data_IF_226653720386
#
_entry.id   IF_226653720386
#
_cell.length_a   1.000
_cell.length_b   1.000
_cell.length_c   1.000
_cell.angle_alpha   90.00
_cell.angle_beta   90.00
_cell.angle_gamma   90.00
#
_symmetry.space_group_name_H-M   'P 1'
#
loop_
_entity.id
_entity.type
_entity.pdbx_description
1 polymer ?
#
# COMPACT_ATOMS: atom_id res chain seq x y z
N UNK A 1 10.13 -33.77 18.40
CA UNK A 1 10.97 -33.17 19.96
C UNK A 1 9.99 -32.99 20.61
N UNK A 2 10.77 -33.36 22.07
CA UNK A 2 9.39 -32.78 23.28
C UNK A 2 9.63 -30.63 23.13
N UNK A 3 8.92 -30.35 24.07
CA UNK A 3 8.71 -29.04 24.37
C UNK A 3 10.30 -28.59 25.04
N UNK A 4 10.99 -29.17 25.64
CA UNK A 4 12.36 -28.95 26.50
C UNK A 4 13.46 -28.54 25.36
N UNK A 5 13.20 -29.80 24.51
CA UNK A 5 14.19 -29.44 22.97
C UNK A 5 13.80 -27.96 21.88
N UNK A 6 12.59 -27.84 21.97
CA UNK A 6 12.01 -26.43 21.45
C UNK A 6 12.32 -25.13 22.01
N UNK A 7 11.80 -25.82 23.16
CA UNK A 7 12.62 -24.30 23.89
C UNK A 7 14.16 -24.33 24.01
N UNK A 8 14.98 -25.07 23.94
CA UNK A 8 16.19 -24.71 23.55
C UNK A 8 16.51 -24.25 22.46
N UNK A 9 16.01 -24.57 21.28
CA UNK A 9 15.93 -24.35 19.60
C UNK A 9 15.35 -23.17 19.67
N UNK A 10 14.71 -22.59 20.45
CA UNK A 10 13.85 -21.69 19.75
C UNK A 10 14.12 -20.63 20.65
N UNK A 11 14.34 -20.10 21.65
CA UNK A 11 15.11 -19.47 22.94
C UNK A 11 13.82 -19.03 22.91
N UNK A 12 12.67 -19.70 23.00
CA UNK A 12 10.75 -18.51 23.43
C UNK A 12 11.05 -19.55 24.63
N UNK A 13 9.78 -19.26 25.47
CA UNK A 13 9.31 -19.40 26.64
C UNK A 13 8.49 -20.02 26.60
N UNK A 14 7.95 -21.11 27.45
CA UNK A 14 6.52 -22.42 27.04
C UNK A 14 5.30 -21.56 27.53
N UNK A 15 5.67 -20.22 27.84
CA UNK A 15 4.39 -19.68 28.09
C UNK A 15 3.49 -19.15 26.66
N UNK A 16 4.94 -18.44 26.23
CA UNK A 16 4.90 -17.86 24.66
C UNK A 16 4.49 -19.32 23.60
N UNK A 17 4.93 -20.52 23.64
CA UNK A 17 4.94 -21.18 22.77
C UNK A 17 3.50 -21.83 23.07
N UNK A 18 2.92 -21.76 23.89
CA UNK A 18 1.45 -22.20 24.56
C UNK A 18 0.51 -21.07 24.25
N UNK A 19 1.10 -19.96 24.36
CA UNK A 19 0.23 -18.69 23.76
C UNK A 19 0.30 -18.42 22.11
N UNK A 20 1.57 -19.17 21.39
CA UNK A 20 0.79 -18.94 19.73
C UNK A 20 0.61 -20.24 19.21
N UNK A 21 0.59 -21.44 20.00
CA UNK A 21 -0.39 -22.87 19.29
C UNK A 21 -1.75 -22.44 20.20
N UNK A 22 -2.42 -22.15 21.10
CA UNK A 22 -3.48 -21.20 21.20
C UNK A 22 -4.29 -20.55 20.33
N UNK A 23 -3.54 -19.53 20.17
CA UNK A 23 -3.68 -18.68 19.11
C UNK A 23 -4.12 -18.86 17.59
N UNK A 24 -3.45 -20.27 17.19
CA UNK A 24 -3.46 -20.83 15.68
C UNK A 24 -2.16 -20.39 15.24
N UNK A 25 -0.97 -19.84 15.42
CA UNK A 25 0.12 -19.36 14.83
C UNK A 25 1.29 -20.78 14.64
N UNK A 26 1.01 -21.93 14.98
CA UNK A 26 2.05 -22.65 15.20
C UNK A 26 0.87 -23.96 14.38
N UNK A 27 1.71 -25.02 13.56
CA UNK A 27 1.17 -26.34 12.79
C UNK A 27 0.51 -26.79 14.22
N UNK A 28 -0.86 -27.52 13.71
CA UNK A 28 -1.29 -28.54 14.36
C UNK A 28 -0.24 -29.51 15.38
N UNK A 29 -0.04 -29.59 16.74
CA UNK A 29 0.79 -30.28 17.49
C UNK A 29 -0.10 -31.66 18.04
N UNK A 30 0.98 -32.70 17.20
CA UNK A 30 0.44 -34.48 17.89
C UNK A 30 0.82 -34.42 19.33
N UNK A 31 -0.64 -34.75 19.83
CA UNK A 31 -0.86 -35.46 21.18
C UNK A 31 -1.05 -36.81 21.27
N UNK A 32 0.18 -37.75 21.23
CA UNK A 32 0.09 -39.36 21.35
C UNK A 32 -0.37 -39.68 22.69
N UNK A 33 -0.58 -38.82 23.68
CA UNK A 33 -0.88 -39.32 25.21
C UNK A 33 -1.18 -38.08 25.83
N UNK A 34 -2.50 -37.69 26.82
CA UNK A 34 -2.29 -36.60 27.74
C UNK A 34 -0.99 -36.21 28.25
N UNK A 35 -1.32 -35.05 27.99
CA UNK A 35 0.03 -33.99 28.70
C UNK A 35 1.47 -34.61 27.69
N UNK A 36 1.87 -35.29 26.44
CA UNK A 36 2.64 -35.57 25.51
C UNK A 36 2.64 -34.70 24.43
N UNK A 37 2.84 -33.78 24.38
CA UNK A 37 2.92 -32.69 22.78
C UNK A 37 4.13 -33.47 22.00
N UNK A 38 4.09 -33.71 20.90
CA UNK A 38 5.46 -33.93 19.83
C UNK A 38 5.38 -32.71 19.30
N UNK A 39 6.48 -31.83 19.01
CA UNK A 39 6.42 -30.92 18.29
C UNK A 39 7.57 -31.53 16.94
N UNK A 40 7.56 -30.97 15.47
CA UNK A 40 8.45 -31.22 14.66
C UNK A 40 9.23 -29.81 14.14
N UNK A 41 9.98 -30.06 13.06
CA UNK A 41 10.77 -28.80 13.04
C UNK A 41 10.04 -28.27 12.48
N UNK A 42 9.26 -28.24 11.42
CA UNK A 42 8.06 -27.10 11.10
C UNK A 42 7.38 -25.92 12.56
N UNK A 43 7.49 -26.79 13.27
CA UNK A 43 7.71 -25.99 14.56
C UNK A 43 8.47 -24.79 15.33
N UNK A 44 9.42 -25.57 15.16
CA UNK A 44 11.09 -25.06 15.19
C UNK A 44 11.12 -23.55 13.97
N UNK A 45 10.70 -24.00 13.07
CA UNK A 45 10.60 -22.85 11.75
C UNK A 45 9.94 -21.72 12.05
N UNK A 46 8.27 -21.95 12.30
CA UNK A 46 7.39 -21.32 12.45
C UNK A 46 7.55 -19.90 13.67
N UNK A 47 8.29 -20.56 15.00
CA UNK A 47 8.42 -19.78 16.06
C UNK A 47 9.80 -18.67 16.19
N UNK A 48 10.22 -19.84 15.08
CA UNK A 48 11.82 -18.68 14.97
C UNK A 48 11.31 -17.67 13.56
N UNK A 49 10.15 -17.74 12.39
CA UNK A 49 9.82 -17.01 11.90
C UNK A 49 8.50 -15.86 12.52
N UNK A 50 8.14 -15.92 14.04
CA UNK A 50 7.50 -15.45 14.59
C UNK A 50 8.46 -14.15 15.49
N UNK A 51 9.63 -14.90 15.71
CA UNK A 51 10.53 -13.95 16.68
C UNK A 51 11.05 -13.39 15.93
N UNK A 52 11.61 -13.33 14.63
CA UNK A 52 12.23 -12.61 13.35
C UNK A 52 11.03 -11.74 13.12
N UNK A 53 9.65 -12.11 13.02
CA UNK A 53 8.82 -10.79 13.18
C UNK A 53 8.76 -9.81 14.00
N UNK A 54 8.72 -10.42 14.97
CA UNK A 54 9.05 -9.51 16.30
C UNK A 54 10.00 -8.44 16.31
N UNK A 55 11.03 -9.09 16.71
CA UNK A 55 12.56 -8.32 17.14
C UNK A 55 12.57 -7.64 15.59
N UNK A 56 13.24 -8.03 14.49
CA UNK A 56 13.86 -7.39 13.56
C UNK A 56 12.66 -6.06 12.62
N UNK A 57 11.41 -6.62 12.95
CA UNK A 57 10.47 -5.99 12.28
C UNK A 57 9.32 -4.76 13.40
N UNK A 58 9.71 -5.03 14.42
CA UNK A 58 8.23 -4.74 15.70
C UNK A 58 7.48 -4.92 15.51
N UNK A 59 6.99 -5.82 14.82
CA UNK A 59 5.43 -6.06 14.32
C UNK A 59 4.98 -6.65 15.68
N UNK A 60 3.06 -5.99 16.02
CA UNK A 60 2.74 -6.70 16.69
C UNK A 60 2.42 -8.22 16.79
N UNK A 61 2.12 -8.95 17.53
CA UNK A 61 1.65 -10.73 17.57
C UNK A 61 0.96 -10.73 16.99
N UNK A 62 -0.54 -9.65 17.37
CA UNK A 62 -1.46 -9.74 16.36
C UNK A 62 -1.62 -9.49 14.82
N UNK A 63 -0.57 -8.63 14.56
CA UNK A 63 -0.39 -8.77 12.77
C UNK A 63 0.43 -10.16 12.38
N UNK A 64 1.27 -10.98 13.31
CA UNK A 64 1.71 -12.06 12.91
C UNK A 64 1.16 -12.96 13.02
N UNK A 65 -0.41 -12.64 13.85
CA UNK A 65 -0.79 -13.87 13.70
C UNK A 65 -1.87 -13.83 12.46
N UNK A 66 -2.14 -12.43 11.64
CA UNK A 66 -2.98 -12.06 10.52
C UNK A 66 -2.16 -12.59 9.47
N UNK A 67 -0.80 -12.09 9.13
CA UNK A 67 0.11 -12.95 8.37
C UNK A 67 -0.02 -14.22 8.31
N UNK A 68 0.13 -14.92 9.41
CA UNK A 68 0.22 -16.44 9.36
C UNK A 68 -1.15 -17.26 8.93
N UNK A 69 -2.16 -16.82 9.30
CA UNK A 69 -3.52 -17.41 9.08
C UNK A 69 -3.83 -17.05 7.56
N UNK A 70 -3.64 -16.21 7.38
CA UNK A 70 -3.91 -15.79 5.47
C UNK A 70 -2.64 -16.57 4.51
N UNK A 71 -1.98 -17.36 5.18
CA UNK A 71 -1.72 -18.45 4.29
C UNK A 71 -0.30 -17.45 3.78
N UNK A 72 -0.36 -16.62 3.71
CA UNK A 72 0.89 -15.87 2.40
C UNK A 72 1.86 -15.96 3.41
N UNK A 73 2.54 -16.71 3.58
CA UNK A 73 3.81 -17.69 4.55
C UNK A 73 3.99 -19.61 4.46
N UNK A 74 4.39 -19.38 3.22
CA UNK A 74 5.09 -20.77 3.31
C UNK A 74 6.32 -20.69 3.68
N UNK A 75 6.67 -21.64 4.24
CA UNK A 75 8.33 -21.95 4.85
C UNK A 75 8.92 -21.61 3.86
N UNK A 76 8.59 -21.83 2.44
CA UNK A 76 9.74 -21.87 1.27
C UNK A 76 9.42 -20.06 0.61
N UNK A 77 9.06 -19.26 1.56
CA UNK A 77 8.59 -17.56 1.65
C UNK A 77 9.78 -17.17 2.39
N UNK A 78 10.42 -17.49 3.42
CA UNK A 78 11.27 -16.65 4.07
C UNK A 78 11.86 -15.52 3.34
N UNK A 79 13.02 -16.17 2.53
CA UNK A 79 13.55 -15.29 1.80
C UNK A 79 12.81 -13.81 0.63
N UNK A 80 11.74 -14.63 0.65
CA UNK A 80 10.45 -13.52 -0.02
C UNK A 80 10.23 -12.59 0.77
N UNK A 81 9.43 -13.20 2.26
CA UNK A 81 9.44 -11.89 3.23
C UNK A 81 10.76 -10.84 3.71
N UNK A 82 11.96 -11.78 3.95
CA UNK A 82 13.07 -11.16 3.66
C UNK A 82 13.67 -9.59 3.13
N UNK A 83 13.15 -9.77 1.73
CA UNK A 83 13.34 -9.33 0.98
C UNK A 83 11.94 -8.04 0.90
N UNK A 84 10.45 -8.54 1.24
CA UNK A 84 9.73 -7.41 1.29
C UNK A 84 9.75 -6.76 2.70
N UNK A 85 10.03 -7.32 3.71
CA UNK A 85 10.38 -6.51 4.73
C UNK A 85 11.29 -5.52 4.42
N UNK A 86 12.91 -5.82 3.87
CA UNK A 86 13.55 -4.56 3.51
C UNK A 86 12.83 -3.48 2.71
N UNK A 87 12.03 -3.26 2.49
CA UNK A 87 11.42 -2.63 1.53
C UNK A 87 9.84 -1.71 1.82
N UNK A 88 9.28 -2.24 2.92
CA UNK A 88 7.81 -2.00 3.36
C UNK A 88 8.22 -1.69 4.98
N UNK A 89 7.45 -0.34 5.36
CA UNK A 89 7.25 0.18 6.48
C UNK A 89 6.73 -0.99 7.48
N UNK A 90 6.46 -0.73 8.82
CA UNK A 90 5.81 -1.48 9.82
C UNK A 90 4.78 -0.39 9.72
N UNK A 91 4.36 0.78 9.40
CA UNK A 91 3.42 1.25 9.31
C UNK A 91 2.42 0.92 8.54
N UNK A 92 2.21 -0.14 7.32
CA UNK A 92 1.79 -0.55 5.91
C UNK A 92 0.64 -1.66 6.86
N UNK A 93 1.40 -2.31 7.88
CA UNK A 93 0.52 -3.51 9.02
C UNK A 93 -0.32 -3.08 9.94
N UNK A 94 -0.22 -1.49 9.82
CA UNK A 94 -1.02 -0.96 11.56
C UNK A 94 -2.15 -0.31 10.70
N UNK A 95 -2.29 0.02 9.51
CA UNK A 95 -3.39 0.33 8.68
C UNK A 95 -4.55 -1.01 8.75
N UNK A 96 -5.85 -0.53 8.19
CA UNK A 96 -7.38 -1.05 8.32
C UNK A 96 -7.11 -2.32 7.45
N UNK A 97 -7.56 -3.45 7.90
CA UNK A 97 -7.72 -4.27 6.26
C UNK A 97 -8.58 -4.04 5.27
N UNK A 98 -9.68 -3.28 5.63
CA UNK A 98 -10.68 -3.00 5.28
C UNK A 98 -11.04 -1.88 5.77
N UNK A 99 -12.11 -0.92 4.80
CA UNK A 99 -13.21 -0.37 5.57
C UNK A 99 -14.43 -0.05 4.68
N UNK A 100 -15.36 -0.51 5.90
CA UNK A 100 -16.55 -0.72 5.47
C UNK A 100 -17.58 0.97 5.71
N UNK A 101 -18.07 0.84 3.69
CA UNK A 101 -19.13 2.78 3.97
C UNK A 101 -18.20 3.85 3.70
N UNK A 102 -18.66 4.37 3.02
CA UNK A 102 -18.06 5.36 2.53
C UNK A 102 -17.34 6.81 3.41
N UNK A 103 -18.70 7.14 4.19
CA UNK A 103 -18.05 7.96 5.31
C UNK A 103 -16.92 7.52 5.97
N UNK A 104 -16.98 6.43 6.87
CA UNK A 104 -15.69 5.78 7.41
C UNK A 104 -14.09 5.96 6.10
N UNK A 105 -14.96 5.85 5.10
CA UNK A 105 -13.49 5.69 4.14
C UNK A 105 -13.09 7.37 3.88
N UNK A 106 -13.97 8.25 4.01
CA UNK A 106 -13.29 9.40 4.39
C UNK A 106 -12.68 10.26 5.06
N UNK A 107 -13.69 9.61 6.40
CA UNK A 107 -12.58 10.05 7.57
C UNK A 107 -10.91 9.42 7.31
N UNK A 108 -11.16 8.00 7.77
CA UNK A 108 -9.72 7.75 7.69
C UNK A 108 -8.67 8.43 6.70
N UNK A 109 -9.46 8.45 5.41
CA UNK A 109 -8.45 9.49 4.46
C UNK A 109 -7.72 10.52 4.12
N UNK A 110 -9.17 11.28 4.97
CA UNK A 110 -8.94 13.14 4.89
C UNK A 110 -9.34 13.88 3.92
N UNK A 111 -9.55 12.77 3.13
CA UNK A 111 -10.47 13.13 1.57
C UNK A 111 -11.49 13.43 1.27
N UNK A 112 -11.99 14.63 0.42
CA UNK A 112 -13.31 14.71 0.36
C UNK A 112 -14.40 13.69 -0.58
N UNK A 113 -15.34 13.93 -0.39
CA UNK A 113 -16.46 12.92 -1.30
C UNK A 113 -16.22 13.09 -2.43
N UNK A 114 -16.29 14.50 -2.90
CA UNK A 114 -16.09 14.83 -4.56
C UNK A 114 -14.76 14.20 -4.81
N UNK A 115 -13.78 14.37 -4.01
CA UNK A 115 -12.31 13.75 -4.74
C UNK A 115 -12.50 12.23 -4.39
N UNK A 116 -13.77 11.36 -3.96
CA UNK A 116 -13.34 10.38 -3.48
C UNK A 116 -13.80 9.33 -4.97
N UNK A 117 -15.06 10.34 -5.30
CA UNK A 117 -16.03 9.85 -6.59
C UNK A 117 -14.71 9.99 -7.82
N UNK A 118 -14.00 11.20 -7.89
CA UNK A 118 -12.92 11.33 -9.01
C UNK A 118 -12.05 10.13 -9.16
N UNK A 119 -11.58 9.59 -7.88
CA UNK A 119 -10.93 8.55 -8.01
C UNK A 119 -11.11 6.86 -7.79
N UNK A 120 -12.36 6.84 -7.34
CA UNK A 120 -13.28 5.47 -7.91
C UNK A 120 -13.96 5.74 -9.29
N UNK A 121 -14.37 6.91 -10.27
CA UNK A 121 -14.12 6.76 -11.37
C UNK A 121 -12.84 7.07 -12.34
N UNK A 122 -11.78 7.32 -11.57
CA UNK A 122 -10.42 7.20 -12.46
C UNK A 122 -9.83 5.89 -12.10
N UNK A 123 -10.53 4.94 -11.47
CA UNK A 123 -10.35 3.72 -10.92
C UNK A 123 -8.88 3.18 -10.13
N UNK A 124 -8.64 4.63 -9.63
CA UNK A 124 -7.52 4.50 -8.86
C UNK A 124 -7.86 3.96 -7.31
N UNK A 125 -8.91 4.48 -6.56
CA UNK A 125 -9.58 3.90 -5.39
C UNK A 125 -10.62 2.62 -5.94
N UNK A 126 -11.00 1.44 -5.89
CA UNK A 126 -11.38 0.60 -6.41
C UNK A 126 -11.82 0.18 -4.75
N UNK A 127 -13.44 0.54 -4.70
CA UNK A 127 -14.36 -0.44 -3.33
C UNK A 127 -14.70 -1.99 -4.30
N UNK A 128 -15.37 -2.41 -3.73
CA UNK A 128 -16.17 -3.44 -3.45
C UNK A 128 -17.82 -3.46 -3.31
N UNK A 129 -18.30 -3.84 -4.03
CA UNK A 129 -19.98 -4.18 -3.37
C UNK A 129 -20.17 -5.44 -2.73
N UNK A 130 -20.37 -5.21 -1.21
CA UNK A 130 -20.75 -6.41 -0.77
C UNK A 130 -21.94 -5.92 0.11
N UNK A 131 -23.11 -6.77 -0.06
CA UNK A 131 -24.82 -6.57 0.45
C UNK A 131 -25.15 -5.21 0.40
N UNK A 132 -24.76 -4.28 -1.27
CA UNK A 132 -24.98 -3.17 -1.06
C UNK A 132 -24.20 -2.14 -0.53
N UNK A 133 -23.60 -1.96 0.32
CA UNK A 133 -22.39 -1.35 1.08
C UNK A 133 -20.90 -1.44 0.53
N UNK A 134 -20.33 -0.23 0.39
CA UNK A 134 -18.98 0.02 -0.29
C UNK A 134 -18.32 -0.63 0.45
N UNK A 135 -17.23 -1.75 0.02
CA UNK A 135 -16.14 -1.97 1.01
C UNK A 135 -14.92 -1.95 0.52
N UNK A 136 -13.78 -0.56 1.20
CA UNK A 136 -12.71 -0.64 0.63
C UNK A 136 -11.86 -1.57 0.68
N UNK A 137 -11.06 -2.32 0.39
CA UNK A 137 -10.08 -3.53 0.73
C UNK A 137 -8.97 -2.38 0.93
N UNK A 138 -7.86 -3.39 1.50
CA UNK A 138 -6.70 -2.97 1.67
C UNK A 138 -5.89 -2.31 1.41
N UNK A 139 -5.77 -2.41 -0.08
CA UNK A 139 -5.00 -1.61 -1.24
C UNK A 139 -5.35 -0.28 -1.74
N UNK A 140 -6.72 -0.22 -1.44
CA UNK A 140 -7.70 1.17 -1.51
C UNK A 140 -7.71 1.58 -0.39
N UNK A 141 -7.46 1.24 0.62
CA UNK A 141 -7.37 1.71 2.30
C UNK A 141 -6.06 3.09 2.54
N UNK A 142 -4.85 1.89 1.29
CA UNK A 142 -3.43 2.67 1.60
C UNK A 142 -3.40 3.72 0.69
N UNK A 143 -4.00 3.63 -0.54
CA UNK A 143 -3.86 4.51 -1.41
C UNK A 143 -4.77 6.01 -1.02
N UNK A 144 -5.64 5.68 -0.50
CA UNK A 144 -6.49 6.66 -0.20
C UNK A 144 -6.14 7.52 1.07
N UNK A 145 -5.48 6.52 2.01
CA UNK A 145 -4.95 7.66 2.99
C UNK A 145 -3.42 8.03 2.46
N UNK A 146 -2.63 7.63 1.49
CA UNK A 146 -1.40 8.41 0.97
C UNK A 146 -1.91 9.35 0.30
N UNK A 147 -3.38 9.54 -0.37
CA UNK A 147 -3.22 10.88 -1.59
C UNK A 147 -4.13 11.68 -0.52
N UNK A 148 -4.46 11.74 1.12
CA UNK A 148 -4.38 12.53 1.73
C UNK A 148 -3.49 12.78 2.42
N UNK A 149 -2.35 12.24 2.76
CA UNK A 149 -1.22 12.56 3.34
C UNK A 149 -0.16 13.38 2.18
N UNK A 150 -0.47 12.69 1.07
CA UNK A 150 -0.13 14.00 0.25
C UNK A 150 0.02 15.48 -0.27
N UNK A 151 -1.41 15.20 0.12
CA UNK A 151 -2.22 16.95 0.09
C UNK A 151 -1.87 17.67 1.47
N UNK A 152 -1.86 17.31 2.63
CA UNK A 152 -1.23 17.53 3.66
C UNK A 152 0.59 17.99 3.64
N UNK A 153 0.76 17.41 2.73
CA UNK A 153 2.38 18.00 2.82
C UNK A 153 2.54 18.67 1.55
N UNK A 154 1.39 19.26 0.81
CA UNK A 154 1.50 20.17 0.11
C UNK A 154 1.29 20.28 -1.76
N UNK A 155 1.47 18.23 -1.80
CA UNK A 155 1.00 18.01 -3.23
C UNK A 155 -0.47 17.87 -3.15
N UNK A 156 -0.45 19.14 -3.61
CA UNK A 156 -1.88 19.58 -3.82
C UNK A 156 -2.14 20.31 -5.18
N UNK A 157 -3.79 20.61 -5.77
CA UNK A 157 -3.75 21.39 -7.07
C UNK A 157 -3.12 23.15 -6.97
N UNK A 158 -3.41 24.04 -5.98
CA UNK A 158 -2.62 24.78 -5.31
C UNK A 158 -1.38 24.86 -5.61
N UNK A 159 -0.42 23.82 -5.61
CA UNK A 159 1.14 23.95 -6.37
C UNK A 159 1.00 22.85 -7.21
N UNK A 160 0.46 22.90 -8.22
CA UNK A 160 -0.23 22.51 -9.45
C UNK A 160 -0.19 20.38 -9.40
N UNK A 161 -0.44 19.93 -8.33
CA UNK A 161 -0.19 18.90 -8.60
C UNK A 161 -2.08 18.37 -8.77
N UNK A 162 -2.53 18.22 -9.60
CA UNK A 162 -3.88 18.15 -9.92
C UNK A 162 -4.44 16.13 -9.35
N UNK A 163 -5.88 16.31 -9.50
CA UNK A 163 -6.59 14.95 -9.57
C UNK A 163 -6.45 14.35 -10.93
N UNK A 164 -6.23 15.15 -12.10
CA UNK A 164 -5.90 14.70 -13.65
C UNK A 164 -4.43 14.49 -13.89
N UNK A 165 -3.28 15.04 -13.20
CA UNK A 165 -2.62 14.19 -13.63
C UNK A 165 -1.94 12.84 -12.65
N UNK A 166 -2.91 12.51 -11.30
CA UNK A 166 -2.97 11.47 -10.92
C UNK A 166 -3.21 10.35 -11.47
N UNK A 167 -4.73 10.67 -12.07
CA UNK A 167 -5.06 10.28 -13.53
C UNK A 167 -4.24 9.81 -14.54
N UNK A 168 -3.41 10.59 -15.14
CA UNK A 168 -2.62 10.25 -15.83
C UNK A 168 -1.39 9.27 -15.78
N UNK A 169 -0.91 9.26 -14.76
CA UNK A 169 0.22 8.67 -14.12
C UNK A 169 -0.40 7.25 -14.53
N UNK A 170 -1.75 6.83 -13.53
CA UNK A 170 -2.51 5.70 -13.91
C UNK A 170 -2.58 5.40 -15.47
N UNK A 171 -2.83 5.88 -15.92
CA UNK A 171 -3.40 5.67 -17.48
C UNK A 171 -1.51 5.07 -18.36
N UNK A 172 -0.97 5.87 -17.83
CA UNK A 172 0.59 5.87 -17.78
C UNK A 172 1.38 4.48 -17.52
N UNK A 173 0.98 3.90 -16.64
CA UNK A 173 1.17 2.77 -15.97
C UNK A 173 0.59 1.78 -16.65
N UNK A 174 -0.42 1.75 -17.48
CA UNK A 174 -1.25 0.50 -17.83
C UNK A 174 -0.63 -0.08 -19.08
N UNK A 175 -0.68 0.62 -20.37
CA UNK A 175 0.31 0.21 -21.40
C UNK A 175 1.79 -0.11 -21.08
N UNK A 176 2.51 0.77 -20.11
CA UNK A 176 3.72 0.58 -19.72
C UNK A 176 4.21 -1.37 -19.15
N UNK A 177 3.13 -1.62 -18.24
CA UNK A 177 3.35 -2.90 -17.57
C UNK A 177 2.57 -3.78 -18.78
N UNK A 178 1.16 -3.69 -19.29
CA UNK A 178 0.69 -4.84 -19.97
C UNK A 178 1.04 -5.59 -20.89
N UNK A 179 2.32 -4.94 -21.34
CA UNK A 179 2.89 -6.25 -22.67
C UNK A 179 3.57 -7.14 -22.08
N UNK A 180 4.58 -6.58 -20.90
CA UNK A 180 5.32 -7.36 -20.17
C UNK A 180 4.75 -8.83 -19.37
N UNK A 181 3.58 -7.78 -18.62
CA UNK A 181 2.62 -9.13 -17.87
C UNK A 181 2.42 -10.43 -18.74
N UNK A 182 1.60 -9.58 -20.23
CA UNK A 182 1.48 -10.57 -20.88
C UNK A 182 2.46 -11.53 -21.47
N UNK A 183 3.48 -11.16 -21.58
CA UNK A 183 4.54 -11.95 -22.08
C UNK A 183 5.10 -12.84 -21.05
N UNK A 184 5.30 -12.64 -19.82
CA UNK A 184 5.28 -13.13 -18.49
C UNK A 184 4.71 -14.07 -18.74
N UNK A 185 3.45 -13.81 -18.77
CA UNK A 185 2.16 -15.16 -18.25
C UNK A 185 2.03 -15.84 -19.10
N UNK A 186 2.06 -15.46 -20.55
CA UNK A 186 2.60 -16.51 -21.85
C UNK A 186 3.59 -17.75 -21.46
N UNK A 187 4.72 -17.50 -21.46
CA UNK A 187 5.85 -17.80 -20.64
C UNK A 187 5.48 -19.00 -19.39
N UNK A 188 4.76 -18.07 -18.65
CA UNK A 188 4.97 -19.02 -16.62
C UNK A 188 3.71 -20.13 -17.51
N UNK A 189 2.97 -19.98 -18.08
CA UNK A 189 1.81 -20.81 -18.47
C UNK A 189 2.00 -21.79 -19.53
N UNK A 190 3.30 -21.32 -20.32
CA UNK A 190 3.49 -22.43 -21.62
C UNK A 190 4.93 -23.42 -21.18
N UNK A 191 4.70 -23.04 -20.39
CA UNK A 191 6.47 -23.87 -19.70
C UNK A 191 5.53 -24.84 -18.55
N UNK A 192 6.37 -26.00 -19.13
CA UNK A 192 6.04 -27.76 -17.98
C UNK A 192 6.01 -27.25 -16.18
N UNK A 193 5.83 -26.19 -16.02
CA UNK A 193 5.53 -26.14 -14.37
C UNK A 193 4.64 -26.92 -14.05
N UNK A 194 4.02 -27.30 -12.12
CA UNK A 194 3.38 -27.69 -11.69
C UNK A 194 2.08 -26.29 -11.95
N UNK A 195 0.90 -26.73 -10.95
CA UNK A 195 0.22 -25.83 -10.36
C UNK A 195 0.51 -25.00 -9.01
N UNK A 196 1.72 -25.61 -8.36
CA UNK A 196 2.26 -24.77 -7.53
C UNK A 196 3.38 -23.49 -7.54
N UNK A 197 4.06 -23.78 -8.44
CA UNK A 197 5.22 -23.31 -9.17
C UNK A 197 4.41 -22.24 -9.89
N UNK A 198 4.12 -22.22 -10.78
CA UNK A 198 3.03 -21.37 -11.72
C UNK A 198 2.54 -20.10 -10.31
N UNK A 199 1.99 -21.19 -9.06
CA UNK A 199 1.23 -19.93 -7.87
C UNK A 199 2.19 -19.26 -7.93
N UNK A 200 3.27 -20.21 -6.83
CA UNK A 200 4.64 -19.72 -6.24
C UNK A 200 4.84 -18.84 -7.24
N UNK A 201 5.49 -18.38 -8.36
CA UNK A 201 6.17 -17.83 -9.06
C UNK A 201 5.54 -16.11 -9.57
N UNK A 202 3.98 -16.34 -10.27
CA UNK A 202 3.11 -15.33 -10.27
C UNK A 202 2.73 -14.83 -8.60
N UNK A 203 3.03 -14.86 -7.10
CA UNK A 203 2.77 -14.72 -6.39
C UNK A 203 4.24 -14.12 -6.03
N UNK A 204 5.27 -14.79 -6.34
CA UNK A 204 6.75 -13.62 -6.11
C UNK A 204 6.65 -12.30 -7.02
N UNK A 205 5.55 -12.51 -8.39
CA UNK A 205 6.02 -11.34 -9.48
C UNK A 205 5.18 -10.25 -8.96
N UNK A 206 3.89 -10.46 -8.46
CA UNK A 206 2.89 -9.47 -7.74
C UNK A 206 3.98 -8.93 -6.64
N UNK A 207 4.72 -9.43 -5.70
CA UNK A 207 5.12 -9.10 -4.48
C UNK A 207 6.07 -7.92 -4.58
N UNK A 208 7.14 -8.28 -5.87
CA UNK A 208 8.15 -7.92 -6.65
C UNK A 208 8.32 -6.92 -7.20
N UNK A 209 7.31 -6.75 -8.53
CA UNK A 209 7.37 -5.52 -9.55
C UNK A 209 6.90 -4.61 -8.75
N UNK A 210 6.01 -4.26 -8.20
CA UNK A 210 5.80 -2.95 -7.37
C UNK A 210 7.05 -2.44 -6.62
N UNK A 211 7.82 -3.16 -5.85
CA UNK A 211 8.82 -3.03 -5.41
C UNK A 211 10.13 -2.14 -6.63
N UNK A 212 10.61 -3.00 -7.09
CA UNK A 212 10.87 -2.82 -8.55
C UNK A 212 10.54 -1.27 -9.20
N UNK A 213 9.49 -1.56 -9.47
CA UNK A 213 9.03 0.34 -10.15
C UNK A 213 9.07 1.28 -9.08
N UNK A 214 8.65 1.14 -7.96
CA UNK A 214 9.08 2.10 -6.73
C UNK A 214 10.41 2.53 -6.63
N UNK A 215 11.28 1.75 -7.13
CA UNK A 215 13.07 2.16 -6.75
C UNK A 215 13.45 2.81 -7.91
N UNK A 216 12.87 2.05 -9.43
CA UNK A 216 12.67 2.76 -10.37
C UNK A 216 12.14 4.12 -10.38
N UNK A 217 11.16 4.35 -10.34
CA UNK A 217 10.52 5.66 -10.46
C UNK A 217 11.08 6.61 -9.47
N UNK A 218 11.38 6.18 -8.34
CA UNK A 218 12.34 7.15 -7.43
C UNK A 218 13.51 7.83 -7.72
N UNK A 219 14.55 7.10 -8.47
CA UNK A 219 15.13 7.50 -8.93
C UNK A 219 15.42 8.24 -10.52
N UNK A 220 13.88 7.94 -11.18
CA UNK A 220 13.77 8.88 -12.42
C UNK A 220 12.96 10.42 -11.95
N UNK A 221 12.07 10.09 -10.91
CA UNK A 221 11.91 11.42 -10.53
C UNK A 221 13.26 12.51 -9.74
N UNK A 222 13.78 11.82 -8.76
CA UNK A 222 14.91 12.58 -7.90
C UNK A 222 15.95 13.37 -9.52
N UNK A 223 16.25 12.51 -11.01
CA UNK A 223 16.91 13.32 -11.61
C UNK A 223 16.12 14.35 -12.08
N UNK A 224 14.95 14.00 -12.73
CA UNK A 224 13.90 14.68 -13.00
C UNK A 224 13.95 16.75 -12.60
N UNK A 225 13.76 16.32 -10.81
CA UNK A 225 13.27 17.28 -9.99
C UNK A 225 15.05 17.91 -10.11
N UNK A 226 16.28 17.02 -10.11
CA UNK A 226 17.71 18.11 -10.30
C UNK A 226 17.58 18.85 -11.27
N UNK A 227 17.39 18.17 -12.66
CA UNK A 227 17.31 19.10 -13.57
C UNK A 227 16.23 19.89 -14.17
N UNK A 228 15.03 20.32 -13.00
CA UNK A 228 13.94 21.27 -13.07
C UNK A 228 14.61 22.39 -12.23
N UNK A 229 15.20 21.82 -11.31
CA UNK A 229 16.18 22.86 -10.14
C UNK A 229 17.29 23.43 -10.53
N UNK A 230 18.01 23.06 -11.70
CA UNK A 230 19.36 23.68 -12.24
C UNK A 230 18.66 24.72 -13.37
N UNK A 231 17.86 23.89 -14.28
CA UNK A 231 17.27 24.77 -15.27
C UNK A 231 16.41 26.35 -14.95
N UNK A 232 16.20 26.19 -13.48
CA UNK A 232 15.38 27.41 -12.67
C UNK A 232 16.36 28.55 -12.58
N UNK A 233 17.60 27.56 -11.92
CA UNK A 233 18.43 28.53 -11.76
C UNK A 233 19.10 29.46 -12.60
N UNK A 234 19.45 28.65 -13.52
CA UNK A 234 20.13 28.80 -14.92
C UNK A 234 19.24 30.49 -15.71
N UNK A 235 17.70 30.18 -15.32
CA UNK A 235 16.79 31.64 -16.15
C UNK A 235 17.04 32.90 -15.28
N UNK A 236 18.02 34.17 -16.20
CA UNK A 236 17.61 35.02 -15.77
C UNK A 236 16.11 35.67 -14.63
N UNK A 237 16.27 35.89 -14.06
CA UNK A 237 15.02 37.13 -13.40
C UNK A 237 13.87 37.90 -14.59
N UNK A 238 12.94 37.52 -15.07
CA UNK A 238 12.58 37.72 -15.74
C UNK A 238 12.08 39.35 -15.64
N UNK A 239 12.82 40.53 -16.22
CA UNK A 239 12.09 41.68 -15.85
C UNK A 239 11.03 41.76 -16.60
N UNK A 240 9.78 42.00 -16.18
CA UNK A 240 8.53 42.24 -16.52
C UNK A 240 7.34 41.37 -15.82
N UNK A 241 6.92 41.77 -14.55
CA UNK A 241 5.43 41.44 -13.89
C UNK A 241 5.22 43.01 -13.90
N UNK A 242 4.52 43.27 -15.30
CA UNK A 242 3.72 44.39 -15.17
C UNK A 242 2.74 44.37 -13.68
N UNK A 243 2.11 45.37 -12.91
CA UNK A 243 1.47 45.12 -11.79
C UNK A 243 -0.15 44.88 -12.51
N UNK A 244 -1.00 44.18 -12.29
CA UNK A 244 -2.21 43.95 -12.88
C UNK A 244 -2.93 45.41 -12.45
N UNK A 245 -3.47 46.06 -13.66
CA UNK A 245 -3.81 46.86 -13.84
C UNK A 245 -5.24 47.23 -13.29
N UNK A 246 -5.39 48.15 -12.41
CA UNK A 246 -6.97 48.03 -11.49
C UNK A 246 -8.02 48.63 -12.31
N UNK A 247 -8.65 47.62 -12.46
CA UNK A 247 -10.29 47.48 -13.05
C UNK A 247 -10.39 49.26 -12.51
N UNK A 248 -10.88 50.03 -12.94
CA UNK A 248 -11.70 51.32 -12.88
C UNK A 248 -13.12 51.00 -12.52
N UNK A 249 -14.00 51.06 -11.28
CA UNK A 249 -15.07 50.74 -11.49
C UNK A 249 -15.64 52.13 -11.55
N UNK A 250 -16.50 51.60 -13.05
CA UNK A 250 -17.36 53.12 -13.29
C UNK A 250 -18.78 53.31 -12.64
N UNK A 251 -18.37 54.13 -11.63
CA UNK A 251 -19.40 54.96 -11.38
C UNK A 251 -20.26 55.36 -12.27
N UNK A 252 -21.69 54.61 -12.32
CA UNK A 252 -23.12 54.99 -12.84
C UNK A 252 -23.72 56.06 -11.98
N UNK A 253 -23.72 57.42 -12.83
CA UNK A 253 -24.19 58.31 -11.61
C UNK A 253 -25.54 58.35 -12.22
N UNK A 254 -26.31 57.91 -10.50
CA UNK A 254 -28.31 58.88 -11.43
C UNK A 254 -28.22 59.84 -11.60
N UNK A 255 -29.13 59.67 -12.34
CA UNK A 255 -29.77 60.90 -12.96
C UNK A 255 -31.28 60.24 -12.79
N UNK A 256 -32.02 61.04 -12.01
CA UNK A 256 -33.29 61.10 -11.79
C UNK A 256 -34.24 62.05 -12.75
N UNK A 257 -35.82 61.94 -12.94
CA UNK A 257 -36.87 62.72 -13.43
C UNK A 257 -37.28 62.09 -14.67
N UNK A 258 -38.47 62.77 -14.67
CA UNK A 258 -39.57 62.26 -14.10
C UNK A 258 -40.58 62.07 -14.95
N UNK A 259 -41.68 61.28 -14.54
CA UNK A 259 -43.38 61.70 -14.88
C UNK A 259 -43.63 61.88 -16.26
N UNK A 260 -44.09 60.69 -16.88
CA UNK A 260 -45.73 60.81 -17.25
C UNK A 260 -46.58 59.81 -17.78
N UNK A 261 -47.57 59.32 -16.96
CA UNK A 261 -49.08 58.58 -17.97
C UNK A 261 -48.76 57.43 -17.73
#
# INVERSE_FOLDING_TARGET
MKMRELIKRTGVSREMIHYYTREGMLPPVEKPLPNQARYEERHVERILLIKKLQQKKFLPISQIKKIIKNGTLHPDDEELLDIKSSYFDAADYLMPEKIIGEQAFLDYSGMSLDRLKDFEKFNIIVPRLVKGQKVYPHDAVKLGKLIGDMRKRGLSYENGFSRAGLKDIRDACIPALEPSFRRFTKELLGNNFSKKEVRRIAATAVELIPIFLYHLTHNLLEDLLEEMVENHSTRPPSDSAEPPKKSQKHKKTHSEGPDEH
#
